data_IF_237495446799
#
_entry.id   IF_237495446799
#
_cell.length_a   1.000
_cell.length_b   1.000
_cell.length_c   1.000
_cell.angle_alpha   90.00
_cell.angle_beta   90.00
_cell.angle_gamma   90.00
#
_symmetry.space_group_name_H-M   'P 1'
#
loop_
_entity.id
_entity.type
_entity.pdbx_description
1 polymer ?
#
# COMPACT_ATOMS: atom_id res chain seq x y z
N UNK A 1 -31.73 9.55 33.34
CA UNK A 1 -32.26 10.82 33.26
C UNK A 1 -31.73 11.89 33.27
N UNK A 2 -31.83 13.03 32.56
CA UNK A 2 -31.27 14.26 31.98
C UNK A 2 -30.09 14.00 30.90
N UNK A 3 -30.11 14.66 29.89
CA UNK A 3 -30.98 15.70 28.72
C UNK A 3 -30.08 16.55 28.11
N UNK A 4 -30.08 16.46 26.50
CA UNK A 4 -29.85 16.75 25.70
C UNK A 4 -29.50 18.10 25.26
N UNK A 5 -28.44 18.93 24.42
CA UNK A 5 -29.19 19.98 23.63
C UNK A 5 -28.22 20.12 22.27
N UNK A 6 -29.38 19.79 21.25
CA UNK A 6 -28.20 19.43 19.46
C UNK A 6 -28.42 21.35 19.07
N UNK A 7 -27.26 22.11 18.65
CA UNK A 7 -27.59 23.31 17.99
C UNK A 7 -27.37 23.05 16.74
N UNK A 8 -28.02 23.66 15.61
CA UNK A 8 -28.17 23.91 14.56
C UNK A 8 -28.20 25.44 13.78
N UNK A 9 -27.28 25.26 12.62
CA UNK A 9 -27.67 26.74 11.97
C UNK A 9 -26.59 27.63 11.91
N UNK A 10 -26.30 28.33 10.53
CA UNK A 10 -26.45 29.06 9.41
C UNK A 10 -25.39 28.42 8.62
N UNK A 11 -25.98 28.42 7.28
CA UNK A 11 -25.13 28.56 5.85
C UNK A 11 -25.48 30.41 5.35
N UNK A 12 -24.61 31.13 4.98
CA UNK A 12 -24.96 32.34 4.43
C UNK A 12 -23.69 32.18 2.50
N UNK A 13 -24.61 31.95 1.79
CA UNK A 13 -24.27 32.55 0.29
C UNK A 13 -23.83 34.01 0.29
N UNK A 14 -22.76 34.17 -0.48
CA UNK A 14 -23.00 35.72 -1.36
C UNK A 14 -21.93 35.42 -2.32
N UNK A 15 -22.42 36.29 -3.61
CA UNK A 15 -22.37 36.49 -5.21
C UNK A 15 -21.86 37.35 -4.66
N UNK A 16 -20.44 38.04 -5.40
CA UNK A 16 -20.53 39.04 -6.08
C UNK A 16 -19.71 39.46 -7.10
N UNK A 17 -20.01 39.42 -8.61
CA UNK A 17 -19.63 39.66 -9.79
C UNK A 17 -18.72 40.94 -9.59
N UNK A 18 -17.45 40.85 -10.73
CA UNK A 18 -17.39 42.30 -10.72
C UNK A 18 -15.69 42.68 -11.73
N UNK A 19 -16.38 42.72 -13.46
CA UNK A 19 -15.90 42.77 -14.20
C UNK A 19 -14.96 43.97 -14.45
N UNK A 20 -13.68 44.16 -15.09
CA UNK A 20 -13.09 45.51 -15.52
C UNK A 20 -12.39 45.56 -16.71
N UNK A 21 -12.73 45.99 -18.28
CA UNK A 21 -11.84 46.15 -18.92
C UNK A 21 -10.67 47.60 -18.68
N UNK A 22 -10.00 46.68 -19.22
CA UNK A 22 -8.87 48.51 -20.00
C UNK A 22 -8.59 47.78 -20.91
N UNK A 23 -8.44 49.40 -21.98
CA UNK A 23 -8.43 49.39 -23.11
C UNK A 23 -6.93 50.20 -23.80
N UNK A 24 -6.12 49.82 -25.03
CA UNK A 24 -4.95 50.69 -25.35
C UNK A 24 -4.24 49.62 -26.29
N UNK A 25 -4.60 50.48 -27.80
CA UNK A 25 -3.66 50.50 -28.64
C UNK A 25 -2.18 50.27 -28.76
N UNK A 26 -1.51 49.63 -30.00
CA UNK A 26 -1.37 49.76 -31.34
C UNK A 26 -0.02 50.24 -31.60
N UNK A 27 -0.01 49.79 -32.78
CA UNK A 27 1.49 49.77 -33.51
C UNK A 27 2.66 48.89 -33.99
N UNK A 28 2.65 48.91 -35.62
CA UNK A 28 3.34 47.86 -36.67
C UNK A 28 4.49 48.92 -36.70
N UNK A 29 5.74 47.56 -37.21
CA UNK A 29 6.43 47.81 -38.24
C UNK A 29 7.61 46.74 -38.50
N UNK A 30 8.04 46.83 -39.26
CA UNK A 30 8.46 45.48 -40.11
C UNK A 30 9.87 45.01 -40.16
N UNK A 31 10.47 43.76 -39.79
CA UNK A 31 10.71 43.17 -41.53
C UNK A 31 12.34 43.48 -41.22
N UNK A 32 12.94 42.12 -41.54
CA UNK A 32 14.14 41.55 -41.99
C UNK A 32 14.65 40.42 -42.38
N UNK A 33 14.63 39.58 -43.17
CA UNK A 33 15.72 38.69 -43.63
C UNK A 33 16.33 37.82 -42.64
N UNK A 34 15.93 36.75 -43.42
CA UNK A 34 16.63 35.48 -42.93
C UNK A 34 18.42 35.30 -43.40
N UNK A 35 18.86 34.50 -41.99
CA UNK A 35 20.31 34.01 -42.54
C UNK A 35 20.57 32.93 -41.50
N UNK A 36 20.89 32.39 -42.23
CA UNK A 36 20.91 30.71 -41.76
C UNK A 36 21.86 30.42 -40.37
N UNK A 37 21.82 28.92 -39.81
CA UNK A 37 22.97 27.67 -39.70
C UNK A 37 22.38 26.95 -38.95
N UNK A 38 22.48 25.74 -39.18
CA UNK A 38 22.99 24.67 -38.04
C UNK A 38 21.60 23.55 -38.00
N UNK A 39 21.00 22.84 -39.35
CA UNK A 39 20.55 21.52 -38.96
C UNK A 39 21.58 20.31 -38.85
N UNK A 40 21.40 20.14 -37.87
CA UNK A 40 22.02 18.87 -37.62
C UNK A 40 20.91 17.49 -36.88
N UNK A 41 20.14 16.58 -37.47
CA UNK A 41 18.74 16.06 -37.35
C UNK A 41 19.06 15.08 -36.42
N UNK A 42 18.45 14.89 -35.76
CA UNK A 42 17.91 13.65 -34.62
C UNK A 42 16.31 13.43 -34.39
N UNK A 43 15.10 13.37 -35.00
CA UNK A 43 14.22 12.41 -34.27
C UNK A 43 14.44 11.35 -33.86
N UNK A 44 14.15 11.63 -31.94
CA UNK A 44 13.99 11.18 -30.75
C UNK A 44 12.39 10.57 -31.26
N UNK A 45 12.09 9.78 -31.19
CA UNK A 45 11.01 9.42 -31.14
C UNK A 45 10.46 9.22 -29.87
N UNK A 46 8.83 10.12 -29.34
CA UNK A 46 8.90 9.74 -27.94
C UNK A 46 8.33 8.50 -27.93
N UNK A 47 9.51 7.56 -26.77
CA UNK A 47 9.21 5.64 -26.75
C UNK A 47 8.45 6.13 -25.53
N UNK A 48 7.17 6.27 -25.69
CA UNK A 48 6.53 6.25 -24.32
C UNK A 48 6.73 5.48 -23.15
N UNK A 49 7.22 5.83 -22.13
CA UNK A 49 7.55 5.67 -21.10
C UNK A 49 6.82 4.32 -20.48
N UNK A 50 6.52 3.33 -20.60
CA UNK A 50 5.73 2.22 -19.89
C UNK A 50 6.49 2.67 -18.60
N UNK A 51 5.57 3.47 -17.71
CA UNK A 51 5.82 3.21 -16.41
C UNK A 51 5.64 1.65 -15.86
N UNK A 52 6.69 1.56 -15.82
CA UNK A 52 6.80 0.24 -14.68
C UNK A 52 6.79 0.83 -13.62
N UNK A 53 4.88 0.20 -13.14
CA UNK A 53 4.27 0.62 -11.94
C UNK A 53 5.63 -0.16 -11.42
N UNK A 54 6.24 0.18 -10.41
CA UNK A 54 7.32 -0.13 -9.58
C UNK A 54 5.90 -1.00 -8.54
N UNK A 55 6.25 -2.77 -8.81
CA UNK A 55 5.08 -3.47 -8.97
C UNK A 55 5.62 -3.82 -7.36
N UNK A 56 4.84 -3.28 -6.34
CA UNK A 56 4.91 -3.23 -4.78
C UNK A 56 4.56 -4.24 -4.21
N UNK A 57 5.72 -5.14 -3.37
CA UNK A 57 5.37 -5.67 -2.38
C UNK A 57 4.37 -5.23 -1.38
N UNK A 58 4.04 -6.17 -0.11
CA UNK A 58 3.40 -5.89 1.09
C UNK A 58 4.14 -5.61 1.76
N UNK A 59 3.53 -4.01 2.31
CA UNK A 59 4.40 -2.76 3.08
C UNK A 59 3.30 -2.92 4.39
N UNK A 60 3.47 -1.65 5.23
CA UNK A 60 3.14 -1.47 6.14
C UNK A 60 1.87 -0.48 5.84
N UNK A 61 0.43 -0.17 6.19
CA UNK A 61 0.15 1.12 6.05
C UNK A 61 0.02 1.97 6.33
N UNK A 62 0.34 2.93 5.08
CA UNK A 62 0.20 4.28 5.47
C UNK A 62 -0.03 5.27 5.50
N UNK A 63 -1.94 4.72 5.34
CA UNK A 63 -2.87 5.40 5.29
C UNK A 63 -4.11 4.50 5.42
N UNK A 64 -5.50 4.91 5.95
CA UNK A 64 -6.35 4.25 6.00
C UNK A 64 -6.53 3.43 4.20
N UNK A 65 -7.04 2.32 4.40
CA UNK A 65 -6.87 1.76 3.18
C UNK A 65 -9.23 1.56 3.13
N UNK A 66 -9.65 1.49 1.72
CA UNK A 66 -10.56 1.64 1.47
C UNK A 66 -11.31 0.57 1.93
N UNK A 67 -12.84 0.84 2.24
CA UNK A 67 -13.61 -0.16 2.71
C UNK A 67 -14.15 -1.66 2.06
N UNK A 68 -14.23 -1.71 0.69
CA UNK A 68 -14.23 -2.70 0.08
C UNK A 68 -13.35 -3.61 0.10
N UNK A 69 -12.42 -3.39 1.06
CA UNK A 69 -10.74 -4.65 0.48
C UNK A 69 -11.21 -5.54 1.84
N UNK A 70 -12.13 -5.47 2.90
CA UNK A 70 -13.08 -6.09 3.97
C UNK A 70 -13.63 -6.84 3.19
N UNK A 71 -14.72 -6.44 2.32
CA UNK A 71 -15.61 -7.10 1.67
C UNK A 71 -14.67 -8.40 0.62
N UNK A 72 -13.86 -8.09 -0.12
CA UNK A 72 -12.61 -8.56 -0.54
C UNK A 72 -12.42 -9.89 0.10
N UNK A 73 -11.78 -9.16 1.31
CA UNK A 73 -11.07 -10.10 2.04
C UNK A 73 -12.01 -11.49 3.00
N UNK A 74 -13.59 -11.13 3.08
CA UNK A 74 -14.66 -11.96 2.95
C UNK A 74 -14.98 -13.03 1.76
N UNK A 75 -14.89 -12.19 0.75
CA UNK A 75 -14.57 -13.37 -0.78
C UNK A 75 -13.37 -14.12 -0.61
N UNK A 76 -12.77 -13.96 -0.03
CA UNK A 76 -11.33 -14.81 -0.34
C UNK A 76 -11.31 -16.11 0.88
N UNK A 77 -12.22 -15.87 2.08
CA UNK A 77 -12.06 -16.64 3.20
C UNK A 77 -13.59 -17.53 2.32
N UNK A 78 -14.29 -17.35 1.23
CA UNK A 78 -15.39 -18.19 1.09
C UNK A 78 -14.59 -18.99 -0.04
N UNK A 79 -14.21 -18.60 -0.85
CA UNK A 79 -13.55 -19.63 -1.84
C UNK A 79 -12.65 -20.02 -1.08
N UNK A 80 -11.74 -20.05 -0.49
CA UNK A 80 -10.26 -20.28 -0.55
C UNK A 80 -10.44 -20.72 1.09
N UNK A 81 -11.22 -21.73 1.50
CA UNK A 81 -11.98 -22.04 3.03
C UNK A 81 -10.29 -22.75 3.66
N UNK A 82 -9.55 -23.92 2.74
CA UNK A 82 -8.56 -24.31 3.55
C UNK A 82 -7.45 -23.58 3.80
N UNK A 83 -7.00 -22.81 3.36
CA UNK A 83 -6.27 -21.56 3.42
C UNK A 83 -6.47 -20.42 4.59
N UNK A 84 -8.03 -19.66 4.47
CA UNK A 84 -8.65 -19.04 5.64
C UNK A 84 -8.41 -19.87 7.24
N UNK A 85 -8.46 -21.21 7.23
CA UNK A 85 -8.79 -21.91 7.75
C UNK A 85 -7.18 -21.97 8.86
N UNK A 86 -5.80 -21.49 8.10
CA UNK A 86 -5.15 -21.90 8.40
C UNK A 86 -4.60 -20.38 8.64
N UNK A 87 -5.06 -19.44 8.01
CA UNK A 87 -5.00 -18.20 8.11
C UNK A 87 -5.54 -17.84 9.78
N UNK A 88 -6.67 -17.93 9.87
CA UNK A 88 -7.29 -17.62 11.46
C UNK A 88 -6.91 -18.24 12.26
N UNK A 89 -5.99 -19.36 12.48
CA UNK A 89 -5.04 -20.08 13.53
C UNK A 89 -3.04 -18.85 13.43
N UNK A 90 -3.93 -18.12 12.68
CA UNK A 90 -2.64 -17.85 12.60
C UNK A 90 -2.35 -16.23 13.28
N UNK A 91 -0.70 -16.17 13.96
CA UNK A 91 -0.84 -14.82 14.63
C UNK A 91 -0.65 -13.46 13.55
N UNK A 92 -0.62 -13.85 12.22
CA UNK A 92 -1.34 -13.01 11.16
C UNK A 92 -2.86 -12.25 11.63
N UNK A 93 -3.66 -13.58 11.56
CA UNK A 93 -5.14 -12.74 11.58
C UNK A 93 -5.30 -12.26 13.10
N UNK A 94 -4.80 -12.54 14.10
CA UNK A 94 -4.52 -12.05 15.59
C UNK A 94 -3.73 -11.17 15.60
N UNK A 95 -2.83 -10.47 14.94
CA UNK A 95 -1.79 -9.39 15.02
C UNK A 95 -2.27 -8.27 15.84
N UNK A 96 -3.78 -7.80 15.64
CA UNK A 96 -3.68 -6.15 15.99
C UNK A 96 -4.23 -6.83 17.51
N UNK A 97 -5.54 -8.26 17.70
CA UNK A 97 -5.98 -8.50 18.92
C UNK A 97 -5.45 -9.69 19.91
N UNK A 98 -4.16 -9.57 19.40
CA UNK A 98 -3.35 -10.34 19.98
C UNK A 98 -3.03 -9.67 21.96
N UNK A 99 -3.46 -10.28 23.03
CA UNK A 99 -3.18 -9.42 24.18
C UNK A 99 -1.50 -9.34 24.97
N UNK A 100 -0.85 -9.99 24.74
CA UNK A 100 0.83 -8.95 24.58
C UNK A 100 1.20 -7.86 23.56
N UNK A 101 0.62 -7.80 22.66
CA UNK A 101 0.37 -6.83 21.50
C UNK A 101 -0.16 -5.55 21.82
N UNK A 102 -1.60 -5.89 22.57
CA UNK A 102 -2.21 -4.81 23.04
C UNK A 102 -1.65 -4.05 24.33
N UNK A 103 -1.51 -4.96 25.15
CA UNK A 103 -0.70 -4.41 26.56
C UNK A 103 0.54 -3.25 26.00
N UNK A 104 1.20 -3.51 24.97
CA UNK A 104 2.54 -2.85 24.29
C UNK A 104 2.02 -1.71 23.93
N UNK A 105 0.93 -1.87 22.76
CA UNK A 105 0.10 -0.71 22.30
C UNK A 105 -0.41 0.17 23.40
N UNK A 106 -0.83 0.03 24.31
CA UNK A 106 -0.97 0.91 25.17
C UNK A 106 0.14 1.87 25.78
N UNK A 107 1.03 1.39 26.12
CA UNK A 107 2.07 1.69 26.77
C UNK A 107 2.95 2.68 26.04
N UNK A 108 2.89 2.11 24.41
CA UNK A 108 3.69 2.77 23.31
C UNK A 108 2.73 4.02 22.69
N UNK A 109 3.26 5.32 23.35
CA UNK A 109 2.20 6.52 22.28
C UNK A 109 2.69 6.54 20.81
N UNK A 110 2.64 5.47 19.99
CA UNK A 110 3.03 5.73 18.72
C UNK A 110 1.90 4.76 18.01
N UNK A 111 1.13 5.26 17.75
CA UNK A 111 -0.64 4.75 17.05
C UNK A 111 -0.01 4.39 15.75
N UNK A 112 0.69 5.65 15.13
CA UNK A 112 0.71 5.11 13.42
C UNK A 112 1.78 4.23 12.82
N UNK A 113 2.65 3.74 13.90
CA UNK A 113 3.64 3.23 13.41
C UNK A 113 3.18 1.66 13.35
N UNK A 114 2.76 1.26 14.95
CA UNK A 114 2.30 -0.23 15.40
C UNK A 114 1.50 -0.49 14.45
N UNK A 115 0.29 -0.24 14.24
CA UNK A 115 -1.22 -0.40 13.13
C UNK A 115 -0.75 -0.72 11.79
N UNK A 116 0.04 0.25 11.39
CA UNK A 116 0.29 0.03 10.02
C UNK A 116 0.91 -1.87 9.80
N UNK A 117 1.70 -2.30 10.44
CA UNK A 117 1.76 -3.82 10.63
C UNK A 117 0.90 -4.54 10.64
N UNK A 118 -0.07 -3.99 12.35
CA UNK A 118 -0.64 -5.19 13.52
C UNK A 118 -2.11 -5.38 12.70
N UNK A 119 -2.91 -3.94 11.99
CA UNK A 119 -4.06 -4.04 11.50
C UNK A 119 -3.89 -2.70 10.03
N UNK A 120 -3.53 -3.24 9.11
CA UNK A 120 -2.74 -3.26 7.82
C UNK A 120 -3.93 -2.31 7.08
N UNK A 121 -5.51 -3.08 7.39
CA UNK A 121 -6.31 -2.67 6.61
C UNK A 121 -7.31 -1.24 7.81
N UNK A 122 -6.60 -0.86 9.00
CA UNK A 122 -6.98 0.08 9.22
C UNK A 122 -6.61 1.01 9.09
N UNK A 123 -7.04 2.71 9.67
CA UNK A 123 -6.16 3.83 9.51
C UNK A 123 -4.83 3.40 10.37
N UNK A 124 -3.64 3.91 10.40
CA UNK A 124 -2.52 3.49 11.02
C UNK A 124 -2.41 4.60 11.87
N UNK A 125 -3.14 5.65 11.97
CA UNK A 125 -3.26 6.55 13.52
C UNK A 125 -4.93 6.65 13.28
N UNK A 126 -4.66 6.91 15.09
CA UNK A 126 -6.31 7.16 15.58
C UNK A 126 -6.68 5.46 16.10
N UNK A 127 -8.23 5.62 16.48
CA UNK A 127 -8.59 4.31 16.95
C UNK A 127 -8.61 3.49 15.74
N UNK A 128 -8.44 2.15 16.32
CA UNK A 128 -8.39 1.18 15.42
C UNK A 128 -10.33 0.61 15.42
N UNK A 129 -11.14 0.68 13.87
CA UNK A 129 -12.26 0.13 13.65
C UNK A 129 -12.56 -1.59 14.13
N UNK A 130 -13.28 -1.61 15.13
CA UNK A 130 -13.18 -2.85 15.47
C UNK A 130 -13.30 -4.33 14.53
N UNK A 131 -13.67 -3.69 13.64
CA UNK A 131 -13.97 -4.90 12.48
C UNK A 131 -12.43 -4.89 11.50
N UNK A 132 -11.95 -3.91 11.48
CA UNK A 132 -10.51 -3.85 10.71
C UNK A 132 -9.33 -4.54 11.92
N UNK A 133 -9.30 -3.97 12.78
CA UNK A 133 -8.61 -4.69 14.52
C UNK A 133 -8.91 -6.27 13.89
N UNK A 134 -10.27 -6.55 14.12
CA UNK A 134 -10.32 -8.38 13.94
C UNK A 134 -9.72 -8.77 13.27
N UNK A 135 -9.62 -8.54 11.92
CA UNK A 135 -9.51 -9.11 10.25
C UNK A 135 -7.40 -8.78 10.50
N UNK A 136 -7.03 -8.27 11.55
CA UNK A 136 -5.40 -8.57 11.71
C UNK A 136 -4.50 -8.38 10.40
N UNK A 137 -3.57 -8.77 10.04
CA UNK A 137 -3.28 -8.96 8.91
C UNK A 137 -3.55 -9.90 7.92
N UNK A 138 -4.38 -9.35 6.70
CA UNK A 138 -5.79 -10.48 6.22
C UNK A 138 -4.94 -10.58 5.28
N UNK A 139 -5.92 -11.54 3.92
CA UNK A 139 -5.36 -12.08 2.92
C UNK A 139 -5.34 -10.86 1.91
N UNK A 140 -5.98 -9.68 1.88
CA UNK A 140 -5.66 -8.37 0.95
C UNK A 140 -4.59 -7.82 1.51
N UNK A 141 -4.40 -7.53 2.73
CA UNK A 141 -3.08 -7.30 3.39
C UNK A 141 -1.80 -7.16 2.74
N UNK A 142 -1.43 -8.79 1.98
CA UNK A 142 -0.56 -9.28 1.53
C UNK A 142 -0.74 -9.56 -0.13
N UNK A 143 -2.37 -9.60 -0.85
CA UNK A 143 -2.59 -9.87 -2.07
C UNK A 143 -2.89 -9.28 -2.87
N UNK A 144 -3.44 -7.83 -2.22
CA UNK A 144 -4.07 -6.41 -2.68
C UNK A 144 -3.07 -5.57 -2.80
N UNK A 145 -1.72 -5.51 -3.37
CA UNK A 145 -1.18 -4.31 -3.00
C UNK A 145 -1.82 -2.83 -3.57
N UNK A 146 -1.02 -2.30 -2.93
CA UNK A 146 -1.50 -0.49 -3.40
C UNK A 146 -3.00 -0.34 -2.71
N UNK A 147 -3.42 0.60 -3.08
CA UNK A 147 -4.66 1.77 -2.38
C UNK A 147 -5.99 0.93 -2.75
N UNK A 148 -6.27 0.43 -4.17
CA UNK A 148 -7.38 -0.07 -5.01
C UNK A 148 -8.21 -1.12 -4.13
N UNK A 149 -9.81 -1.34 -4.21
CA UNK A 149 -9.85 -2.45 -3.90
C UNK A 149 -9.86 -3.37 -4.71
N UNK A 150 -9.97 -3.10 -6.15
CA UNK A 150 -10.03 -3.92 -6.82
C UNK A 150 -8.78 -3.66 -8.02
N UNK A 151 -7.38 -4.19 -7.29
CA UNK A 151 -6.58 -4.85 -8.21
C UNK A 151 -6.10 -5.81 -8.43
N UNK A 152 -5.50 -6.23 -9.35
CA UNK A 152 -5.27 -7.76 -9.33
C UNK A 152 -4.29 -8.28 -8.17
N UNK A 153 -4.47 -9.40 -7.76
CA UNK A 153 -3.84 -10.87 -6.77
C UNK A 153 -2.55 -10.84 -7.22
N UNK A 154 -1.72 -10.36 -5.98
CA UNK A 154 -0.52 -10.68 -5.93
C UNK A 154 0.02 -12.00 -5.46
N UNK A 155 0.69 -13.45 -6.50
CA UNK A 155 0.91 -14.37 -6.23
C UNK A 155 2.48 -14.82 -6.96
N UNK A 156 2.73 -15.74 -6.30
CA UNK A 156 4.60 -16.28 -6.47
C UNK A 156 4.03 -16.94 -8.05
N UNK A 157 5.06 -17.19 -8.69
CA UNK A 157 5.10 -18.33 -9.91
C UNK A 157 4.83 -19.56 -9.27
N UNK A 158 4.24 -20.53 -10.61
CA UNK A 158 3.74 -22.36 -10.23
C UNK A 158 4.90 -22.71 -11.30
N UNK A 159 5.64 -23.56 -10.57
CA UNK A 159 6.35 -24.32 -11.74
C UNK A 159 5.70 -25.22 -12.57
N UNK A 160 4.61 -25.44 -12.59
CA UNK A 160 3.69 -26.24 -13.12
C UNK A 160 2.69 -25.50 -13.99
N UNK A 161 2.25 -24.38 -14.41
CA UNK A 161 1.88 -23.27 -15.04
C UNK A 161 2.97 -23.07 -16.69
N UNK A 162 2.56 -24.15 -17.23
CA UNK A 162 2.29 -23.93 -19.15
C UNK A 162 1.32 -22.91 -19.28
N UNK A 163 2.29 -21.90 -19.86
CA UNK A 163 1.47 -20.22 -20.26
C UNK A 163 0.20 -20.80 -20.69
N UNK A 164 -0.66 -22.08 -21.00
CA UNK A 164 -1.74 -22.09 -21.59
C UNK A 164 -2.96 -23.02 -21.23
N UNK A 165 -2.73 -22.98 -19.74
CA UNK A 165 -4.01 -23.96 -18.99
C UNK A 165 -5.36 -22.63 -19.24
N UNK A 166 -5.90 -23.10 -19.99
CA UNK A 166 -7.58 -21.52 -19.44
C UNK A 166 -8.36 -21.91 -18.73
N UNK A 167 -8.19 -23.09 -17.29
CA UNK A 167 -9.00 -22.67 -16.30
C UNK A 167 -8.39 -21.12 -15.82
N UNK A 168 -9.10 -20.35 -16.45
CA UNK A 168 -9.02 -18.16 -16.29
C UNK A 168 -9.30 -18.06 -14.58
N UNK A 169 -8.30 -18.15 -14.03
CA UNK A 169 -8.22 -17.53 -12.63
C UNK A 169 -9.59 -16.98 -12.59
N UNK A 170 -10.41 -17.35 -11.39
CA UNK A 170 -12.12 -16.48 -11.44
C UNK A 170 -11.54 -14.86 -10.71
N UNK A 171 -10.26 -14.27 -10.45
CA UNK A 171 -10.53 -12.73 -10.38
C UNK A 171 -8.98 -12.69 -10.86
N UNK A 172 -8.29 -11.62 -11.39
CA UNK A 172 -7.11 -10.96 -11.87
C UNK A 172 -5.93 -11.85 -11.09
N UNK A 173 -5.08 -12.14 -11.87
CA UNK A 173 -3.60 -12.46 -11.01
C UNK A 173 -2.53 -11.82 -11.32
N UNK A 174 -2.00 -10.77 -10.74
CA UNK A 174 -0.38 -10.25 -10.91
C UNK A 174 0.91 -11.64 -10.72
N UNK A 175 1.26 -12.02 -11.20
CA UNK A 175 2.35 -12.82 -10.72
C UNK A 175 3.66 -11.86 -10.91
N UNK A 176 4.61 -12.10 -9.33
CA UNK A 176 6.05 -11.58 -9.46
C UNK A 176 6.82 -12.73 -8.39
N UNK A 177 7.56 -13.04 -9.24
CA UNK A 177 8.80 -14.12 -8.52
C UNK A 177 9.49 -13.53 -7.05
N UNK A 178 9.41 -11.95 -7.10
CA UNK A 178 9.98 -11.83 -5.54
C UNK A 178 8.63 -11.89 -4.43
N UNK A 179 7.38 -11.76 -4.73
CA UNK A 179 6.23 -12.46 -3.77
C UNK A 179 6.42 -14.05 -3.49
N UNK A 180 7.78 -14.86 -4.03
CA UNK A 180 7.81 -15.95 -3.36
C UNK A 180 9.51 -15.73 -2.70
N UNK A 181 9.72 -14.48 -2.61
CA UNK A 181 10.98 -14.20 -1.73
C UNK A 181 10.94 -13.91 -0.25
N UNK A 182 11.53 -13.76 0.49
CA UNK A 182 11.85 -12.76 1.86
C UNK A 182 11.45 -11.21 1.51
N UNK A 183 10.96 -11.22 0.18
CA UNK A 183 10.67 -9.17 -0.40
C UNK A 183 9.23 -9.35 0.25
N UNK A 184 8.22 -10.42 0.05
CA UNK A 184 6.50 -10.58 0.67
C UNK A 184 6.69 -10.36 2.03
N UNK A 185 7.93 -10.03 2.65
CA UNK A 185 8.16 -10.02 4.44
C UNK A 185 8.33 -9.26 4.84
N UNK A 186 9.20 -8.34 3.81
CA UNK A 186 10.37 -7.46 4.37
C UNK A 186 9.49 -6.31 4.63
N UNK A 187 8.60 -5.85 4.54
CA UNK A 187 7.68 -4.31 4.76
C UNK A 187 7.66 -4.46 6.10
N UNK A 188 6.92 -5.82 6.98
CA UNK A 188 6.68 -6.08 8.23
C UNK A 188 7.63 -6.65 9.33
N UNK A 189 9.25 -7.63 8.50
CA UNK A 189 9.58 -8.27 9.04
C UNK A 189 10.98 -7.92 9.38
N UNK A 190 11.10 -6.28 8.72
CA UNK A 190 12.43 -5.38 8.89
C UNK A 190 11.97 -4.04 8.85
N UNK A 191 12.47 -3.83 10.13
CA UNK A 191 12.11 -2.05 10.60
C UNK A 191 12.97 -1.46 11.25
N UNK A 192 13.14 0.19 11.41
CA UNK A 192 14.11 0.75 11.96
C UNK A 192 13.42 1.19 13.23
N UNK A 193 13.42 1.65 14.30
CA UNK A 193 13.03 2.30 15.79
C UNK A 193 11.93 3.43 15.39
N UNK A 194 11.04 3.82 15.03
CA UNK A 194 10.26 5.25 14.96
C UNK A 194 11.13 5.88 15.38
N UNK A 195 11.31 7.18 14.23
CA UNK A 195 12.15 8.65 14.39
C UNK A 195 13.69 7.94 14.33
N UNK A 196 14.40 6.61 14.34
CA UNK A 196 15.71 6.61 14.88
C UNK A 196 17.01 7.36 13.23
N UNK A 197 16.24 7.44 12.38
CA UNK A 197 16.53 8.21 10.68
C UNK A 197 16.54 9.57 11.39
N UNK A 198 15.69 10.22 11.71
CA UNK A 198 16.19 11.28 12.27
C UNK A 198 17.03 11.72 12.90
N UNK A 199 16.91 11.11 14.17
CA UNK A 199 18.21 11.18 15.19
C UNK A 199 19.95 10.77 14.43
N UNK A 200 19.59 10.56 13.23
CA UNK A 200 21.08 9.78 12.63
C UNK A 200 21.02 8.23 12.80
N UNK A 201 20.64 7.64 13.71
CA UNK A 201 20.68 6.41 14.42
C UNK A 201 20.35 5.41 12.82
N UNK A 202 21.00 4.03 12.96
CA UNK A 202 20.92 3.24 11.99
C UNK A 202 20.40 1.78 12.50
N UNK A 203 19.70 1.87 13.74
CA UNK A 203 19.75 0.52 15.32
C UNK A 203 17.77 0.40 14.17
N UNK A 204 17.88 -1.39 14.42
CA UNK A 204 16.64 -1.75 14.01
C UNK A 204 16.24 -2.08 15.57
N UNK A 205 14.96 -1.94 15.10
CA UNK A 205 13.83 -2.85 16.24
C UNK A 205 13.73 -4.13 15.66
N UNK A 206 13.38 -4.44 14.60
CA UNK A 206 13.85 -5.84 13.83
C UNK A 206 14.31 -6.18 12.92
N UNK A 207 14.93 -6.89 12.73
CA UNK A 207 16.41 -7.15 11.96
C UNK A 207 16.21 -8.63 11.01
N UNK A 208 14.66 -9.11 11.46
CA UNK A 208 15.01 -10.38 10.36
C UNK A 208 15.51 -10.98 9.61
N UNK A 209 15.29 -9.36 8.25
CA UNK A 209 15.73 -10.37 7.13
C UNK A 209 16.86 -10.19 6.99
N UNK A 210 17.66 -8.83 7.69
CA UNK A 210 19.00 -8.72 7.85
C UNK A 210 19.59 -9.75 8.35
N UNK A 211 19.04 -10.66 9.51
CA UNK A 211 19.33 -11.99 9.87
C UNK A 211 19.65 -13.16 9.54
N UNK A 212 18.72 -13.52 8.78
CA UNK A 212 18.16 -14.34 7.68
C UNK A 212 19.29 -14.53 6.86
N UNK A 213 19.71 -13.80 6.08
CA UNK A 213 20.91 -13.61 4.87
C UNK A 213 22.36 -13.74 5.26
N UNK A 214 22.50 -13.51 6.53
CA UNK A 214 23.61 -13.44 7.37
C UNK A 214 23.49 -15.10 8.15
N UNK A 215 22.44 -16.02 7.63
CA UNK A 215 22.11 -17.45 8.70
C UNK A 215 22.38 -18.52 7.65
N UNK A 216 22.43 -20.23 8.08
CA UNK A 216 22.58 -20.67 7.32
C UNK A 216 21.29 -21.22 6.68
N UNK A 217 20.09 -20.68 6.45
CA UNK A 217 19.02 -20.80 6.35
C UNK A 217 18.66 -19.47 4.82
N UNK A 218 19.80 -18.82 4.45
CA UNK A 218 19.79 -17.88 3.69
C UNK A 218 19.45 -18.19 1.95
N UNK A 219 19.45 -19.24 1.81
CA UNK A 219 19.17 -19.88 0.55
C UNK A 219 17.78 -20.54 0.67
N UNK A 220 17.24 -20.34 1.55
CA UNK A 220 15.65 -20.90 2.06
C UNK A 220 14.99 -19.60 1.98
N UNK A 221 13.17 -19.56 1.15
CA UNK A 221 12.04 -18.93 2.04
C UNK A 221 11.92 -18.80 2.96
N UNK A 222 11.15 -17.61 3.19
CA UNK A 222 10.05 -17.59 4.02
C UNK A 222 9.12 -18.61 4.67
N UNK A 223 8.67 -18.69 3.58
CA UNK A 223 7.56 -19.40 2.61
C UNK A 223 7.84 -20.86 2.53
N UNK A 224 8.86 -21.20 2.33
CA UNK A 224 9.44 -22.64 2.46
C UNK A 224 8.86 -23.22 4.02
N UNK A 225 9.05 -22.85 4.98
CA UNK A 225 9.12 -23.34 6.20
C UNK A 225 7.41 -22.90 6.94
N UNK A 226 7.03 -21.74 6.37
CA UNK A 226 6.24 -20.83 7.21
C UNK A 226 4.56 -20.74 6.36
N UNK A 227 4.60 -21.50 5.27
CA UNK A 227 3.60 -21.50 4.28
C UNK A 227 3.88 -22.82 3.28
N UNK A 228 3.59 -23.72 3.98
CA UNK A 228 3.97 -25.20 4.00
C UNK A 228 2.11 -25.69 3.71
#
# INVERSE_FOLDING_TARGET
MKAARAGVALATLALVAGASLLIGDGGAIGGDQAQAQGQIGGRSRHRAGIQTRDRTMPEPARRRRAAARLDRNAECVHCHAEIAAEWQGSLHAQAYTDPLFQVSFERENFSDFCQGCHAPEASPRGDVEADRGAVGVACVSCHVVGDEAEGPVLAGPRPDWEVDRPERSPHALNRDPRFATAAACAGCHEFDFPNARRAGNTLKMQRTVTEHRRSKASEHSCQSCHMT
#
